data_IF_302355912587
#
_entry.id   IF_302355912587
#
_cell.length_a   1.000
_cell.length_b   1.000
_cell.length_c   1.000
_cell.angle_alpha   90.00
_cell.angle_beta   90.00
_cell.angle_gamma   90.00
#
_symmetry.space_group_name_H-M   'P 1'
#
loop_
_entity.id
_entity.type
_entity.pdbx_description
1 polymer ?
#
# COMPACT_ATOMS: atom_id res chain seq x y z
N UNK A 1 16.94 -2.31 -9.22
CA UNK A 1 15.57 -2.13 -8.29
C UNK A 1 14.11 -2.81 -8.97
N UNK A 2 14.07 -3.93 -8.01
CA UNK A 2 13.01 -5.19 -8.74
C UNK A 2 11.79 -4.67 -8.50
N UNK A 3 10.33 -4.00 -9.27
CA UNK A 3 9.34 -3.80 -9.02
C UNK A 3 8.30 -4.89 -9.05
N UNK A 4 7.55 -4.97 -8.41
CA UNK A 4 6.32 -5.85 -8.23
C UNK A 4 5.06 -5.37 -8.25
N UNK A 5 4.15 -5.80 -8.90
CA UNK A 5 2.96 -5.23 -9.09
C UNK A 5 1.84 -6.52 -8.41
N UNK A 6 1.21 -6.32 -7.52
CA UNK A 6 -0.04 -7.28 -6.98
C UNK A 6 -1.14 -6.23 -6.84
N UNK A 7 -2.36 -7.46 -7.81
CA UNK A 7 -3.67 -6.72 -7.21
C UNK A 7 -4.54 -7.76 -7.13
N UNK A 8 -5.24 -7.22 -5.93
CA UNK A 8 -6.11 -8.22 -5.45
C UNK A 8 -7.61 -8.06 -5.13
N UNK A 9 -8.93 -8.54 -5.61
CA UNK A 9 -10.18 -8.35 -5.30
C UNK A 9 -10.34 -7.83 -4.31
N UNK A 10 -10.99 -7.14 -2.99
CA UNK A 10 -11.48 -7.45 -1.78
C UNK A 10 -12.83 -8.20 -1.66
N UNK A 11 -12.81 -9.07 -0.96
CA UNK A 11 -13.72 -10.06 -0.57
C UNK A 11 -14.91 -9.33 0.05
N UNK A 12 -14.43 -8.25 0.69
CA UNK A 12 -15.75 -7.45 1.46
C UNK A 12 -16.49 -6.37 1.14
N UNK A 13 -17.81 -6.05 0.82
CA UNK A 13 -18.03 -5.24 0.71
C UNK A 13 -17.93 -3.63 1.62
N UNK A 14 -17.24 -2.84 0.89
CA UNK A 14 -16.58 -1.29 1.50
C UNK A 14 -17.81 -0.49 1.39
N UNK A 15 -18.36 -0.17 2.38
CA UNK A 15 -19.57 1.13 2.43
C UNK A 15 -18.84 2.48 1.78
N UNK A 16 -17.00 2.84 1.83
CA UNK A 16 -16.85 4.31 1.89
C UNK A 16 -15.73 3.74 0.92
N UNK A 17 -15.17 4.75 0.52
CA UNK A 17 -13.51 4.88 0.08
C UNK A 17 -12.68 4.50 0.81
N UNK A 18 -12.99 5.06 1.80
CA UNK A 18 -12.23 5.08 3.00
C UNK A 18 -11.93 3.81 3.63
N UNK A 19 -13.26 3.12 4.15
CA UNK A 19 -12.88 1.76 4.30
C UNK A 19 -12.55 0.77 2.98
N UNK A 20 -12.30 0.92 2.12
CA UNK A 20 -11.97 0.36 0.92
C UNK A 20 -10.18 0.12 1.29
N UNK A 21 -9.97 1.70 1.43
CA UNK A 21 -8.16 2.22 1.45
C UNK A 21 -7.81 1.12 2.35
N UNK A 22 -8.88 1.47 3.87
CA UNK A 22 -8.31 0.64 5.14
C UNK A 22 -8.10 -0.57 5.10
N UNK A 23 -8.67 -1.34 4.42
CA UNK A 23 -8.79 -2.49 4.21
C UNK A 23 -7.80 -3.04 2.89
N UNK A 24 -7.34 -2.20 2.07
CA UNK A 24 -6.48 -2.92 1.34
C UNK A 24 -4.75 -2.56 1.89
N UNK A 25 -4.60 -1.79 2.88
CA UNK A 25 -3.80 -1.00 3.42
C UNK A 25 -3.34 -2.15 4.35
N UNK A 26 -4.59 -2.57 5.10
CA UNK A 26 -4.64 -3.86 6.09
C UNK A 26 -4.06 -5.08 5.87
N UNK A 27 -4.52 -5.14 4.57
CA UNK A 27 -3.55 -6.52 4.00
C UNK A 27 -2.49 -6.68 3.72
N UNK A 28 -2.10 -5.29 3.11
CA UNK A 28 -1.09 -4.79 2.54
C UNK A 28 0.48 -5.22 3.50
N UNK A 29 -0.40 -4.66 4.84
CA UNK A 29 1.03 -4.29 5.90
C UNK A 29 1.13 -5.95 6.63
N UNK A 30 0.01 -6.87 6.45
CA UNK A 30 0.06 -7.86 6.86
C UNK A 30 1.10 -8.44 5.91
N UNK A 31 1.12 -8.86 4.48
CA UNK A 31 1.57 -9.17 3.84
C UNK A 31 2.99 -8.75 4.18
N UNK A 32 3.49 -7.72 3.93
CA UNK A 32 4.47 -7.22 4.29
C UNK A 32 5.22 -7.68 5.84
N UNK A 33 4.73 -7.67 6.82
CA UNK A 33 5.04 -8.46 7.73
C UNK A 33 5.47 -9.89 7.61
N UNK A 34 4.81 -10.44 7.29
CA UNK A 34 4.76 -11.61 6.90
C UNK A 34 6.35 -12.04 6.16
N UNK A 35 6.28 -11.15 4.91
CA UNK A 35 7.43 -11.13 3.85
C UNK A 35 9.05 -11.09 4.98
N UNK A 36 8.59 -9.25 5.74
CA UNK A 36 9.72 -9.58 6.71
C UNK A 36 10.20 -10.52 7.72
N UNK A 37 9.33 -11.44 8.23
CA UNK A 37 9.47 -12.67 9.04
C UNK A 37 10.56 -13.32 8.07
N UNK A 38 10.11 -13.82 6.74
CA UNK A 38 10.15 -15.25 6.01
C UNK A 38 11.38 -14.45 5.33
N UNK A 39 12.07 -13.33 5.37
CA UNK A 39 13.48 -12.73 4.98
C UNK A 39 14.09 -12.95 5.98
N UNK A 40 13.40 -12.58 7.15
CA UNK A 40 14.51 -13.10 8.32
C UNK A 40 14.72 -14.51 9.04
N UNK A 41 13.98 -15.15 8.74
CA UNK A 41 14.12 -16.84 8.72
C UNK A 41 15.46 -17.62 7.86
N UNK A 42 15.52 -16.54 6.34
CA UNK A 42 16.61 -17.13 5.54
C UNK A 42 17.67 -16.51 5.81
N UNK A 43 17.76 -15.70 7.08
CA UNK A 43 19.12 -14.43 7.38
C UNK A 43 19.11 -13.64 6.53
N UNK A 44 18.50 -13.02 6.08
CA UNK A 44 18.35 -11.40 5.37
C UNK A 44 18.05 -11.06 6.17
N UNK A 45 19.18 -9.64 6.41
CA UNK A 45 17.80 -8.19 7.20
C UNK A 45 17.11 -7.79 6.30
N UNK A 46 16.26 -6.78 6.19
CA UNK A 46 14.66 -5.54 5.98
C UNK A 46 15.06 -4.73 6.77
N UNK A 47 16.01 -3.70 5.91
CA UNK A 47 15.66 -2.16 6.06
C UNK A 47 14.48 -1.96 6.90
N UNK A 48 14.00 -1.23 7.99
CA UNK A 48 13.23 -0.75 8.77
C UNK A 48 13.36 0.73 8.87
N UNK A 49 12.43 2.18 9.18
CA UNK A 49 10.89 1.13 8.76
C UNK A 49 10.54 0.86 7.15
N UNK A 50 9.40 0.07 7.46
CA UNK A 50 9.01 0.04 5.89
C UNK A 50 7.89 0.93 5.57
N UNK A 51 8.28 2.02 4.21
CA UNK A 51 7.53 2.65 4.05
C UNK A 51 5.96 2.51 2.95
N UNK A 52 4.65 2.86 3.60
CA UNK A 52 3.37 2.43 3.25
C UNK A 52 2.69 3.67 2.66
N UNK A 53 2.60 3.71 1.37
CA UNK A 53 2.66 5.52 0.88
C UNK A 53 0.91 4.90 0.83
N UNK A 54 0.23 5.80 1.38
CA UNK A 54 -1.50 6.33 1.08
C UNK A 54 -2.10 7.33 0.85
N UNK A 55 -3.12 7.88 0.28
CA UNK A 55 -3.74 9.19 -0.31
C UNK A 55 -4.51 9.58 0.25
N UNK A 56 -5.29 8.74 1.78
CA UNK A 56 -6.19 8.98 2.37
C UNK A 56 -6.03 9.26 3.83
N UNK A 57 -5.92 10.27 4.34
CA UNK A 57 -6.25 10.63 5.59
C UNK A 57 -6.75 9.87 6.79
N UNK A 58 -7.98 9.70 6.20
CA UNK A 58 -8.74 9.17 7.45
C UNK A 58 -8.69 7.41 7.03
N UNK A 59 -8.19 6.85 5.92
CA UNK A 59 -7.50 5.56 6.27
C UNK A 59 -6.61 5.26 7.06
N UNK A 60 -5.37 6.14 6.67
CA UNK A 60 -4.39 5.91 7.86
C UNK A 60 -4.78 6.52 9.28
N UNK A 61 -5.51 6.95 9.85
CA UNK A 61 -5.88 7.19 10.97
C UNK A 61 -6.97 6.20 11.48
N UNK A 62 -7.22 5.01 10.64
CA UNK A 62 -8.33 4.10 10.75
C UNK A 62 -7.17 2.71 11.10
N UNK A 63 -5.76 3.05 10.58
CA UNK A 63 -4.55 1.84 10.97
C UNK A 63 -4.35 1.56 12.41
N UNK A 64 -5.49 1.12 13.04
CA UNK A 64 -5.68 1.17 14.39
C UNK A 64 -4.82 -0.16 14.75
N UNK A 65 -4.93 -1.50 14.15
CA UNK A 65 -4.16 -2.96 14.19
C UNK A 65 -3.02 -2.77 13.77
N UNK A 66 -2.32 -2.26 13.50
CA UNK A 66 -1.01 -1.40 12.99
C UNK A 66 0.14 -1.10 13.93
N UNK A 67 -0.49 -0.50 14.97
CA UNK A 67 -0.49 0.50 16.00
C UNK A 67 0.84 0.64 16.77
N UNK A 68 0.68 -0.61 17.02
CA UNK A 68 1.78 -1.65 17.85
C UNK A 68 3.00 -1.76 17.16
N UNK A 69 2.89 -2.06 15.81
CA UNK A 69 4.21 -2.14 14.28
C UNK A 69 4.51 -0.75 14.08
N UNK A 70 3.70 0.19 14.08
CA UNK A 70 4.04 1.53 14.03
C UNK A 70 4.72 2.18 15.19
N UNK A 71 4.57 2.16 16.42
CA UNK A 71 4.87 2.39 17.65
C UNK A 71 6.25 1.68 17.59
N UNK A 72 6.76 0.27 17.54
CA UNK A 72 7.94 -0.22 17.59
C UNK A 72 8.64 0.44 15.92
N UNK A 73 8.27 1.09 15.16
CA UNK A 73 8.95 2.02 14.08
C UNK A 73 8.86 0.71 12.74
N UNK A 74 8.43 -0.48 12.99
CA UNK A 74 8.36 -1.54 11.83
C UNK A 74 7.89 -0.91 10.38
N UNK A 75 6.37 -0.04 10.34
CA UNK A 75 5.57 0.20 9.59
C UNK A 75 6.12 1.01 9.87
N UNK A 76 5.88 2.37 8.77
CA UNK A 76 5.73 4.04 8.42
C UNK A 76 4.49 4.28 7.61
N UNK A 77 3.13 3.84 7.67
CA UNK A 77 2.40 4.84 7.47
C UNK A 77 2.42 6.15 6.77
N UNK A 78 2.68 6.73 5.20
CA UNK A 78 3.07 7.89 4.84
C UNK A 78 1.88 9.01 3.84
N UNK A 79 1.59 9.47 4.14
CA UNK A 79 0.65 10.20 2.92
C UNK A 79 1.20 10.60 2.06
N UNK A 80 0.05 10.35 0.88
CA UNK A 80 0.99 10.81 -0.31
C UNK A 80 -0.14 11.95 -1.13
N UNK A 81 0.08 12.60 -2.07
CA UNK A 81 -1.14 13.32 -2.74
C UNK A 81 -1.50 12.33 -3.63
N UNK A 82 -3.04 12.25 -3.87
CA UNK A 82 -3.57 11.51 -4.88
C UNK A 82 -2.86 11.29 -6.06
N UNK A 83 -2.62 12.22 -6.82
CA UNK A 83 -1.94 12.74 -8.62
C UNK A 83 -0.29 11.57 -7.64
N UNK A 84 -0.01 10.88 -6.73
CA UNK A 84 1.43 10.26 -7.24
C UNK A 84 1.22 9.09 -6.72
N UNK A 85 -0.52 8.71 -6.41
CA UNK A 85 -1.13 7.36 -5.97
C UNK A 85 -0.69 6.29 -6.93
N UNK A 86 0.80 5.50 -7.31
CA UNK A 86 0.78 4.66 -8.16
C UNK A 86 -0.44 3.57 -7.88
N UNK A 87 -0.93 3.23 -7.08
CA UNK A 87 -1.86 2.17 -6.88
C UNK A 87 -3.01 2.17 -7.66
N UNK A 88 -3.51 3.43 -8.07
CA UNK A 88 -4.83 3.89 -8.76
C UNK A 88 -4.44 2.86 -10.28
N UNK A 89 -3.63 3.06 -10.63
CA UNK A 89 -3.69 2.84 -12.17
C UNK A 89 -4.07 1.16 -12.10
N UNK A 90 -4.18 0.46 -11.10
CA UNK A 90 -4.85 -0.90 -10.83
C UNK A 90 -6.03 -1.10 -10.00
N UNK A 91 -6.45 0.05 -9.54
CA UNK A 91 -7.73 -0.14 -8.52
C UNK A 91 -8.49 0.64 -8.86
N UNK A 92 -8.53 1.52 -9.75
CA UNK A 92 -9.33 2.75 -10.06
C UNK A 92 -9.53 2.61 -11.37
N UNK A 93 -11.19 3.46 -11.94
CA UNK A 93 -11.18 3.95 -13.47
C UNK A 93 -10.70 4.86 -13.66
N UNK A 94 -9.76 5.24 -14.36
CA UNK A 94 -9.29 6.49 -14.48
C UNK A 94 -9.81 7.34 -16.10
N UNK A 95 -9.46 8.28 -16.58
CA UNK A 95 -9.72 9.13 -17.51
C UNK A 95 -8.24 8.55 -18.26
N UNK A 96 -9.03 8.89 -19.26
CA UNK A 96 -7.71 8.19 -20.56
C UNK A 96 -6.23 8.91 -20.22
N UNK A 97 -6.74 10.57 -20.05
CA UNK A 97 -4.93 11.12 -19.94
C UNK A 97 -3.93 10.78 -18.63
N UNK A 98 -5.03 10.65 -17.65
CA UNK A 98 -4.23 10.18 -16.07
C UNK A 98 -4.30 8.54 -16.15
N UNK A 99 -4.95 7.91 -16.99
CA UNK A 99 -4.51 6.71 -17.00
C UNK A 99 -3.00 6.18 -17.41
N UNK A 100 -2.40 7.34 -18.56
CA UNK A 100 -1.22 7.33 -19.72
C UNK A 100 -0.02 7.48 -18.57
N UNK A 101 -0.50 8.94 -18.03
CA UNK A 101 0.67 9.58 -17.11
C UNK A 101 0.68 8.42 -15.91
N UNK A 102 -0.24 7.42 -15.43
CA UNK A 102 0.43 6.33 -14.33
C UNK A 102 1.03 5.32 -14.94
N UNK A 103 0.89 5.06 -15.98
CA UNK A 103 1.17 4.03 -17.14
C UNK A 103 2.96 4.31 -17.21
N UNK A 104 3.16 5.91 -17.91
CA UNK A 104 4.55 5.92 -18.41
C UNK A 104 5.37 6.21 -16.77
N UNK A 105 4.27 6.96 -15.76
CA UNK A 105 5.16 6.63 -14.06
C UNK A 105 6.04 5.46 -13.70
N UNK A 106 4.98 4.27 -14.19
CA UNK A 106 5.26 2.87 -13.93
C UNK A 106 6.16 2.31 -14.77
N UNK A 107 6.76 2.56 -16.11
CA UNK A 107 7.47 2.27 -17.00
C UNK A 107 7.07 1.12 -17.92
N UNK A 108 5.27 0.88 -17.96
CA UNK A 108 4.26 0.56 -18.37
C UNK A 108 4.04 1.46 -20.39
N UNK A 109 4.78 0.72 -21.38
CA UNK A 109 4.11 1.12 -22.22
C UNK A 109 3.06 0.59 -23.03
#
# INVERSE_FOLDING_TARGET
MTVGWQVKQQTTLALSKAEAEFVAAAIRVRELLGLKNLINEIGLEVEVPIGVMMDNQEAIKQLKFVRDEIDKGVIKPEYIETKYQLADLFTMRLPAPRLAELRESVGMR
#
